data_IF_227955223981
#
_entry.id   IF_227955223981
#
_cell.length_a   1.000
_cell.length_b   1.000
_cell.length_c   1.000
_cell.angle_alpha   90.00
_cell.angle_beta   90.00
_cell.angle_gamma   90.00
#
_symmetry.space_group_name_H-M   'P 1'
#
loop_
_entity.id
_entity.type
_entity.pdbx_description
1 polymer ?
#
# COMPACT_ATOMS: atom_id res chain seq x y z
N UNK A 1 -16.06 21.31 -10.34
CA UNK A 1 -17.48 20.67 -9.46
C UNK A 1 -17.20 19.17 -9.66
N UNK A 2 -16.60 18.68 -10.51
CA UNK A 2 -16.88 16.94 -10.70
C UNK A 2 -16.30 15.85 -9.45
N UNK A 3 -15.36 16.74 -9.06
CA UNK A 3 -13.83 16.47 -7.35
C UNK A 3 -15.42 15.88 -6.85
N UNK A 4 -16.11 17.38 -6.32
CA UNK A 4 -16.84 16.99 -5.12
C UNK A 4 -18.20 15.72 -5.35
N UNK A 5 -18.98 16.21 -6.35
CA UNK A 5 -20.12 15.34 -6.96
C UNK A 5 -19.67 13.51 -6.69
N UNK A 6 -18.23 13.53 -6.86
CA UNK A 6 -17.57 12.11 -6.91
C UNK A 6 -17.45 11.75 -5.57
N UNK A 7 -17.03 12.39 -4.95
CA UNK A 7 -16.66 12.27 -3.05
C UNK A 7 -18.29 12.10 -2.46
N UNK A 8 -18.90 13.00 -3.09
CA UNK A 8 -20.27 12.93 -2.38
C UNK A 8 -21.02 11.48 -3.08
N UNK A 9 -21.29 11.18 -3.57
CA UNK A 9 -21.93 9.71 -4.86
C UNK A 9 -21.29 8.96 -3.93
N UNK A 10 -19.96 8.76 -3.66
CA UNK A 10 -19.18 8.07 -3.13
C UNK A 10 -19.96 7.40 -1.44
N UNK A 11 -19.49 8.86 -0.64
CA UNK A 11 -19.99 8.70 0.83
C UNK A 11 -21.75 8.03 0.59
N UNK A 12 -22.44 8.19 -0.19
CA UNK A 12 -24.07 7.99 -0.27
C UNK A 12 -23.79 6.38 -0.70
N UNK A 13 -23.37 6.01 -1.84
CA UNK A 13 -23.01 5.05 -2.14
C UNK A 13 -22.43 3.72 -1.02
N UNK A 14 -21.93 4.36 -0.49
CA UNK A 14 -21.44 3.21 0.91
C UNK A 14 -22.14 3.17 2.25
N UNK A 15 -22.08 4.73 2.38
CA UNK A 15 -23.34 4.77 3.65
C UNK A 15 -21.97 5.09 4.66
N UNK A 16 -22.59 4.60 6.22
CA UNK A 16 -21.63 5.01 7.40
C UNK A 16 -21.19 3.41 7.83
N UNK A 17 -21.77 2.68 7.57
CA UNK A 17 -21.10 0.82 7.93
C UNK A 17 -19.51 0.49 6.48
N UNK A 18 -20.31 1.25 5.26
CA UNK A 18 -19.60 0.95 4.12
C UNK A 18 -18.07 1.84 4.31
N UNK A 19 -18.21 3.03 4.78
CA UNK A 19 -16.87 4.16 5.17
C UNK A 19 -16.34 3.45 6.33
N UNK A 20 -16.82 2.66 7.59
CA UNK A 20 -15.75 2.50 8.30
C UNK A 20 -15.11 1.24 7.51
N UNK A 21 -16.23 0.66 6.72
CA UNK A 21 -15.28 -1.26 6.76
C UNK A 21 -14.56 -0.68 5.30
N UNK A 22 -14.13 0.19 4.72
CA UNK A 22 -13.35 0.45 3.54
C UNK A 22 -11.75 1.04 4.41
N UNK A 23 -12.22 1.81 5.49
CA UNK A 23 -10.77 1.60 6.47
C UNK A 23 -10.71 0.48 6.50
N UNK A 24 -11.05 -0.20 7.51
CA UNK A 24 -11.04 -1.38 8.10
C UNK A 24 -10.08 -2.34 6.82
N UNK A 25 -10.18 -2.22 5.76
CA UNK A 25 -10.13 -2.95 4.48
C UNK A 25 -8.36 -2.49 4.09
N UNK A 26 -8.44 -0.90 4.25
CA UNK A 26 -7.02 -0.64 3.66
C UNK A 26 -6.54 -0.87 4.91
N UNK A 27 -6.31 -0.78 6.30
CA UNK A 27 -5.64 -1.20 7.56
C UNK A 27 -5.12 -2.40 7.20
N UNK A 28 -6.19 -3.30 6.93
CA UNK A 28 -5.80 -5.08 6.92
C UNK A 28 -4.84 -5.69 5.65
N UNK A 29 -5.37 -4.98 4.49
CA UNK A 29 -4.40 -4.81 3.43
C UNK A 29 -3.31 -4.92 3.48
N UNK A 30 -2.63 -3.24 4.47
CA UNK A 30 -1.38 -2.62 4.32
C UNK A 30 -0.89 -3.85 4.92
N UNK A 31 -1.13 -4.19 6.48
CA UNK A 31 -0.58 -4.80 7.30
C UNK A 31 -0.30 -6.55 6.69
N UNK A 32 -1.50 -7.13 5.68
CA UNK A 32 -1.04 -8.18 5.26
C UNK A 32 0.24 -8.22 4.24
N UNK A 33 0.39 -7.04 3.57
CA UNK A 33 1.44 -7.11 2.75
C UNK A 33 2.78 -6.89 3.72
N UNK A 34 2.76 -6.31 4.56
CA UNK A 34 3.82 -5.66 5.21
C UNK A 34 4.60 -7.24 5.61
N UNK A 35 3.26 -8.28 6.14
CA UNK A 35 3.76 -9.00 6.75
C UNK A 35 4.39 -10.02 6.27
N UNK A 36 3.94 -10.34 4.64
CA UNK A 36 3.71 -11.03 3.54
C UNK A 36 5.62 -10.72 2.94
N UNK A 37 6.11 -9.42 3.12
CA UNK A 37 7.10 -8.94 2.73
C UNK A 37 8.50 -8.74 3.39
N UNK A 38 8.03 -8.66 4.79
CA UNK A 38 9.19 -8.48 5.80
C UNK A 38 10.42 -9.35 6.05
N UNK A 39 10.24 -10.48 5.52
CA UNK A 39 10.85 -11.73 5.20
C UNK A 39 12.13 -11.21 4.30
N UNK A 40 11.86 -10.66 2.99
CA UNK A 40 11.98 -10.56 1.83
C UNK A 40 12.81 -8.81 1.70
N UNK A 41 12.65 -8.06 2.55
CA UNK A 41 13.03 -6.71 2.54
C UNK A 41 13.12 -6.00 3.74
N UNK A 42 14.25 -5.60 3.98
CA UNK A 42 14.55 -4.31 4.73
C UNK A 42 13.07 -3.22 5.33
N UNK A 43 12.30 -3.75 6.70
CA UNK A 43 11.23 -3.15 7.00
C UNK A 43 11.91 -2.03 7.97
N UNK A 44 11.48 -0.85 7.38
CA UNK A 44 12.81 0.10 8.77
C UNK A 44 11.65 0.50 9.98
N UNK A 45 10.25 -0.02 9.81
CA UNK A 45 9.60 0.12 11.25
C UNK A 45 8.85 -1.52 11.08
N UNK A 46 9.07 -1.97 12.25
CA UNK A 46 8.49 -3.06 12.37
C UNK A 46 7.35 -3.04 13.46
N UNK A 47 6.05 -1.89 12.65
CA UNK A 47 4.77 -2.46 13.59
C UNK A 47 3.62 -2.18 13.17
N UNK A 48 2.88 -2.57 13.71
CA UNK A 48 1.08 -2.50 12.97
C UNK A 48 1.08 -1.08 12.24
N UNK A 49 1.08 -1.16 10.76
CA UNK A 49 0.65 0.41 10.72
C UNK A 49 -0.84 0.45 10.20
N UNK A 50 -1.14 1.97 9.69
CA UNK A 50 -2.48 2.27 9.00
C UNK A 50 -2.30 2.05 7.63
N UNK A 51 -2.87 2.51 6.81
CA UNK A 51 -3.11 2.30 6.00
C UNK A 51 -2.24 2.22 4.65
N UNK A 52 -0.53 1.98 4.98
CA UNK A 52 0.75 1.92 4.48
C UNK A 52 1.64 1.38 4.69
N UNK A 53 3.00 1.48 4.26
CA UNK A 53 4.18 0.75 5.22
C UNK A 53 4.85 1.28 4.36
N UNK A 54 6.37 1.04 4.91
CA UNK A 54 7.27 1.10 4.33
C UNK A 54 8.52 0.20 3.82
N UNK A 55 9.04 -0.07 2.89
CA UNK A 55 10.20 -1.03 2.43
C UNK A 55 11.10 -0.33 2.03
N UNK A 56 12.59 -0.67 2.40
CA UNK A 56 13.53 -0.23 2.02
C UNK A 56 14.48 -1.19 0.75
N UNK A 57 15.55 -1.02 -0.40
CA UNK A 57 16.41 -1.57 -0.79
C UNK A 57 17.34 -2.15 -0.01
N UNK A 58 17.59 -1.50 1.67
CA UNK A 58 18.89 -1.83 2.83
C UNK A 58 19.02 -3.41 2.71
N UNK A 59 19.60 -4.05 2.23
CA UNK A 59 20.48 -5.60 2.82
C UNK A 59 20.31 -6.31 1.52
N UNK A 60 19.71 -5.73 0.22
CA UNK A 60 19.43 -6.17 -0.91
C UNK A 60 20.74 -6.57 -1.49
N UNK A 61 21.07 -7.58 -2.36
CA UNK A 61 22.68 -8.14 -2.84
C UNK A 61 22.57 -6.88 -3.90
N UNK A 62 23.82 -7.59 -4.48
CA UNK A 62 24.13 -6.65 -6.31
C UNK A 62 24.03 -5.45 -6.23
N UNK A 63 24.06 -4.31 -4.98
CA UNK A 63 23.79 -3.00 -4.84
C UNK A 63 22.44 -2.93 -5.64
N UNK A 64 21.93 -3.78 -5.70
CA UNK A 64 20.50 -3.03 -6.73
C UNK A 64 19.12 -1.91 -5.48
N UNK A 65 19.13 -0.80 -6.08
CA UNK A 65 18.91 0.16 -5.65
C UNK A 65 17.04 0.16 -5.88
N UNK A 66 16.36 0.77 -5.23
CA UNK A 66 15.11 1.05 -4.37
C UNK A 66 14.09 1.48 -6.16
N UNK A 67 15.16 1.99 -6.61
CA UNK A 67 14.56 2.50 -8.74
C UNK A 67 14.92 1.10 -9.48
N UNK A 68 15.78 0.21 -9.31
CA UNK A 68 15.97 -1.02 -9.95
C UNK A 68 14.53 -1.87 -9.69
N UNK A 69 14.11 -1.81 -8.40
CA UNK A 69 12.42 -2.62 -8.07
C UNK A 69 11.69 -1.80 -8.78
N UNK A 70 11.43 -0.64 -8.49
CA UNK A 70 10.60 0.25 -8.99
C UNK A 70 10.38 -0.28 -10.71
N UNK A 71 11.32 -0.01 -11.37
CA UNK A 71 11.25 -0.43 -13.08
C UNK A 71 10.97 -2.06 -13.28
N UNK A 72 11.39 -2.50 -12.25
CA UNK A 72 10.97 -4.49 -12.36
C UNK A 72 9.60 -4.53 -11.95
N UNK A 73 8.95 -3.98 -11.21
CA UNK A 73 7.62 -3.75 -10.71
C UNK A 73 6.93 -3.59 -12.20
N UNK A 74 7.83 -2.79 -13.18
CA UNK A 74 6.52 -2.42 -14.40
C UNK A 74 6.86 -3.76 -15.55
N UNK A 75 7.62 -4.66 -15.14
CA UNK A 75 7.64 -5.53 -16.32
C UNK A 75 6.73 -6.72 -15.59
N UNK A 76 6.12 -7.10 -14.68
CA UNK A 76 4.95 -7.96 -14.13
C UNK A 76 3.31 -6.93 -14.25
N UNK A 77 4.04 -5.43 -14.85
CA UNK A 77 2.32 -5.09 -15.51
C UNK A 77 1.92 -4.30 -14.12
N UNK A 78 2.66 -3.45 -13.17
CA UNK A 78 2.20 -2.86 -11.81
C UNK A 78 2.67 -1.98 -11.95
N UNK A 79 2.18 -0.65 -11.50
CA UNK A 79 2.65 0.51 -11.24
C UNK A 79 3.63 0.61 -10.09
N UNK A 80 4.61 1.22 -10.16
CA UNK A 80 5.83 1.50 -9.09
C UNK A 80 5.65 2.66 -8.41
#
# INVERSE_FOLDING_TARGET
FGVIVRAYAYILALGAEGLKRVGQIAVLNANYLRVLLKEKYHLPYDRICQHEFVLSDRGIENNITTEDIAKRILDYGLYA
#
